data_IF_192718532154
#
_entry.id   IF_192718532154
#
_cell.length_a   1.000
_cell.length_b   1.000
_cell.length_c   1.000
_cell.angle_alpha   90.00
_cell.angle_beta   90.00
_cell.angle_gamma   90.00
#
_symmetry.space_group_name_H-M   'P 1'
#
loop_
_entity.id
_entity.type
_entity.pdbx_description
1 polymer ?
#
# COMPACT_ATOMS: atom_id res chain seq x y z
N UNK A 1 -9.54 -14.03 -2.61
CA UNK A 1 -10.78 -12.94 -1.95
C UNK A 1 -10.52 -12.84 -0.31
N UNK A 2 -10.55 -11.85 0.11
CA UNK A 2 -10.33 -11.78 1.67
C UNK A 2 -12.14 -11.53 2.28
N UNK A 3 -12.00 -13.00 3.27
CA UNK A 3 -13.23 -12.69 4.10
C UNK A 3 -13.29 -12.16 5.06
N UNK A 4 -14.43 -11.83 5.92
CA UNK A 4 -14.73 -11.40 7.05
C UNK A 4 -13.64 -11.49 8.17
N UNK A 5 -13.29 -12.85 8.80
CA UNK A 5 -12.63 -13.52 9.22
C UNK A 5 -11.07 -13.33 9.09
N UNK A 6 -10.93 -12.98 8.07
CA UNK A 6 -9.47 -12.89 7.56
C UNK A 6 -9.07 -11.28 7.48
N UNK A 7 -10.34 -10.38 7.01
CA UNK A 7 -10.17 -8.92 7.07
C UNK A 7 -9.74 -8.74 8.38
N UNK A 8 -10.69 -8.63 9.86
CA UNK A 8 -10.45 -9.27 11.04
C UNK A 8 -9.05 -9.18 11.51
N UNK A 9 -8.39 -10.52 11.59
CA UNK A 9 -7.25 -10.52 11.86
C UNK A 9 -6.14 -9.84 10.94
N UNK A 10 -6.03 -9.55 9.47
CA UNK A 10 -5.43 -8.38 9.09
C UNK A 10 -5.01 -7.21 9.86
N UNK A 11 -6.80 -6.89 10.35
CA UNK A 11 -6.84 -5.17 11.40
C UNK A 11 -5.80 -5.56 12.65
N UNK A 12 -6.34 -6.81 12.84
CA UNK A 12 -5.67 -6.65 14.26
C UNK A 12 -4.34 -6.51 14.81
N UNK A 13 -3.83 -7.38 13.24
CA UNK A 13 -2.35 -8.04 13.25
C UNK A 13 -1.49 -6.67 12.95
N UNK A 14 -1.90 -5.73 11.37
CA UNK A 14 -1.66 -5.42 10.86
C UNK A 14 -1.59 -3.56 10.87
N UNK A 15 -3.43 -3.38 11.18
CA UNK A 15 -3.50 -2.24 10.98
C UNK A 15 -2.75 -0.85 11.57
N UNK A 16 -2.17 -1.18 12.57
CA UNK A 16 -1.68 -0.32 13.13
C UNK A 16 -0.40 0.40 12.16
N UNK A 17 -0.40 -0.47 11.06
CA UNK A 17 0.85 0.02 9.79
C UNK A 17 0.52 -0.03 8.41
N UNK A 18 -0.80 -0.79 8.63
CA UNK A 18 -1.24 -0.90 6.93
C UNK A 18 -2.42 -0.49 6.88
N UNK A 19 -3.01 -0.47 5.79
CA UNK A 19 -4.32 0.17 5.01
C UNK A 19 -4.78 -0.66 3.93
N UNK A 20 -5.85 -0.50 3.29
CA UNK A 20 -6.39 -0.26 1.71
C UNK A 20 -6.44 0.72 1.27
N UNK A 21 -6.32 0.28 -0.20
CA UNK A 21 -6.61 1.33 -0.82
C UNK A 21 -8.28 1.92 -1.43
N UNK A 22 -8.41 2.29 -0.29
CA UNK A 22 -10.58 2.24 -0.68
C UNK A 22 -10.23 4.20 0.20
N UNK A 23 -10.92 4.81 -0.50
CA UNK A 23 -11.43 5.93 0.40
C UNK A 23 -12.75 6.37 0.29
N UNK A 24 -13.35 7.20 1.38
CA UNK A 24 -14.41 8.03 0.85
C UNK A 24 -14.41 8.98 -0.39
N UNK A 25 -15.39 9.27 -1.10
CA UNK A 25 -15.40 9.96 -2.26
C UNK A 25 -14.79 10.99 -1.87
N UNK A 26 -14.25 12.07 -2.92
CA UNK A 26 -13.70 13.74 -2.43
C UNK A 26 -14.86 14.28 -2.51
N UNK A 27 -14.82 15.24 -1.75
CA UNK A 27 -16.08 16.61 -1.34
C UNK A 27 -15.61 17.80 -2.83
N UNK A 28 -15.55 19.09 -1.57
CA UNK A 28 -15.10 20.06 -2.65
C UNK A 28 -13.99 20.23 -3.22
N UNK A 29 -13.07 19.97 -1.58
CA UNK A 29 -11.75 19.92 -2.14
C UNK A 29 -11.24 18.53 -2.22
N UNK A 30 -10.07 18.48 -3.28
CA UNK A 30 -9.49 17.02 -3.12
C UNK A 30 -9.20 16.11 -1.88
N UNK A 31 -8.81 16.70 -0.97
CA UNK A 31 -8.50 16.65 0.18
C UNK A 31 -9.79 16.17 1.20
N UNK A 32 -10.70 16.38 0.10
CA UNK A 32 -12.16 16.05 1.65
C UNK A 32 -12.16 14.49 2.30
N UNK A 33 -12.59 14.24 3.07
CA UNK A 33 -12.61 12.46 3.66
C UNK A 33 -11.73 11.89 3.11
N UNK A 34 -10.45 12.39 3.24
CA UNK A 34 -9.42 11.39 3.23
C UNK A 34 -9.11 10.19 3.85
N UNK A 35 -9.66 10.76 5.71
CA UNK A 35 -9.07 10.16 6.88
C UNK A 35 -10.47 9.32 7.27
N UNK A 36 -11.76 9.40 6.35
CA UNK A 36 -13.25 9.00 6.43
C UNK A 36 -12.70 6.82 6.80
N UNK A 37 -12.01 6.47 7.56
CA UNK A 37 -12.18 5.07 7.51
C UNK A 37 -13.53 4.66 7.41
N UNK A 38 -14.67 5.29 7.97
CA UNK A 38 -15.87 4.13 8.15
C UNK A 38 -16.27 3.60 6.52
N UNK A 39 -15.76 3.83 5.47
CA UNK A 39 -15.08 2.75 4.22
C UNK A 39 -14.65 2.10 4.21
N UNK A 40 -13.97 1.31 5.59
CA UNK A 40 -12.95 0.40 5.78
C UNK A 40 -13.35 -0.19 7.42
N UNK A 41 -15.04 0.27 7.35
CA UNK A 41 -15.43 -0.65 8.76
C UNK A 41 -16.72 -1.32 7.75
N UNK A 42 -16.24 -3.11 7.76
CA UNK A 42 -17.55 -3.94 6.91
C UNK A 42 -18.85 -3.68 7.78
N UNK A 43 -19.18 -2.98 8.60
CA UNK A 43 -20.74 -3.11 9.25
C UNK A 43 -21.21 -1.78 8.67
N UNK A 44 -20.75 -0.39 7.81
CA UNK A 44 -20.90 0.72 7.63
C UNK A 44 -20.78 0.18 5.64
N UNK A 45 -20.35 -0.30 5.50
CA UNK A 45 -19.69 -0.94 3.67
C UNK A 45 -19.52 -2.17 4.09
N UNK A 46 -20.92 -2.53 3.32
CA UNK A 46 -21.74 -4.38 2.63
C UNK A 46 -20.58 -4.51 2.10
N UNK A 47 -19.99 -3.46 1.29
CA UNK A 47 -19.74 -4.44 -0.18
C UNK A 47 -18.06 -4.53 -0.19
N UNK A 48 -16.96 -4.19 1.26
CA UNK A 48 -15.76 -3.29 1.35
C UNK A 48 -15.23 -4.98 1.46
N UNK A 49 -16.02 -5.82 1.66
CA UNK A 49 -15.17 -7.44 1.25
C UNK A 49 -15.53 -8.01 -0.15
N UNK A 50 -15.99 -7.15 -1.16
CA UNK A 50 -16.07 -7.30 -2.66
C UNK A 50 -14.93 -6.88 -3.20
N UNK A 51 -14.52 -5.34 -2.48
CA UNK A 51 -13.71 -4.51 -3.19
C UNK A 51 -12.01 -4.89 -2.71
N UNK A 52 -11.92 -5.19 -1.18
CA UNK A 52 -10.44 -5.10 -0.77
C UNK A 52 -9.50 -6.96 -1.37
N UNK A 53 -8.14 -7.25 -1.75
CA UNK A 53 -7.97 -7.97 -2.11
C UNK A 53 -6.34 -7.57 -1.97
N UNK A 54 -6.04 -8.96 -2.53
CA UNK A 54 -4.47 -9.09 -1.83
C UNK A 54 -3.62 -8.93 -3.54
N UNK A 55 -4.47 -9.06 -4.50
CA UNK A 55 -4.01 -9.45 -5.95
C UNK A 55 -3.01 -8.57 -6.15
N UNK A 56 -2.91 -7.24 -5.83
CA UNK A 56 -1.57 -6.36 -5.61
C UNK A 56 -1.68 -6.07 -4.12
N UNK A 57 0.06 -5.32 -3.71
CA UNK A 57 0.10 -4.75 -2.82
C UNK A 57 1.40 -3.26 -2.87
N UNK A 58 0.74 -2.60 -2.47
CA UNK A 58 1.02 -0.87 -2.84
C UNK A 58 1.96 -0.52 -1.84
N UNK A 59 3.81 -0.60 -1.83
CA UNK A 59 4.57 -0.51 -0.81
C UNK A 59 4.73 0.87 -0.37
N UNK A 60 4.86 1.69 0.62
CA UNK A 60 5.68 2.93 0.80
C UNK A 60 7.42 2.37 1.43
N UNK A 61 7.49 3.14 1.58
CA UNK A 61 9.05 3.02 2.36
C UNK A 61 9.03 2.90 3.84
N UNK A 62 8.47 3.42 4.55
CA UNK A 62 8.52 3.57 6.22
C UNK A 62 7.11 4.52 6.24
N UNK A 63 6.53 4.31 7.70
CA UNK A 63 5.92 5.09 8.23
C UNK A 63 6.30 6.75 8.56
N UNK A 64 5.38 7.63 8.07
CA UNK A 64 5.92 8.95 8.03
C UNK A 64 5.87 9.53 9.61
N UNK A 65 5.14 9.02 10.92
CA UNK A 65 5.00 9.39 11.97
C UNK A 65 3.75 8.56 12.51
N UNK A 66 3.34 8.20 13.69
CA UNK A 66 2.77 7.72 14.33
C UNK A 66 1.24 7.37 13.72
N UNK A 67 0.18 6.41 13.87
CA UNK A 67 -0.96 5.99 13.07
C UNK A 67 -1.68 5.50 14.13
N UNK A 68 -3.04 6.36 14.56
CA UNK A 68 -4.10 6.53 16.16
C UNK A 68 -4.80 5.88 15.84
N UNK A 69 -5.27 5.21 14.27
CA UNK A 69 -6.77 4.35 14.18
C UNK A 69 -6.12 3.18 13.34
N UNK A 70 -6.55 1.85 13.29
CA UNK A 70 -6.31 1.28 12.55
C UNK A 70 -6.82 1.33 10.97
N UNK A 71 -5.97 0.99 10.39
CA UNK A 71 -6.18 1.44 8.71
C UNK A 71 -6.01 2.43 8.67
N UNK A 72 -5.31 3.78 9.77
CA UNK A 72 -4.73 4.90 9.12
C UNK A 72 -4.00 5.57 8.59
N UNK A 73 -2.78 4.60 8.37
CA UNK A 73 -1.88 4.47 7.02
C UNK A 73 -2.00 5.44 5.80
N UNK A 74 -1.85 5.93 4.87
CA UNK A 74 -2.11 6.20 3.59
C UNK A 74 -3.55 7.18 3.54
N UNK A 75 -4.23 7.14 4.97
CA UNK A 75 -5.58 8.29 5.09
C UNK A 75 -4.79 9.45 5.80
N UNK A 76 -3.82 10.26 5.60
CA UNK A 76 -3.62 11.47 6.92
C UNK A 76 -4.76 13.04 6.50
N UNK A 77 -5.31 12.96 7.77
CA UNK A 77 -6.15 14.48 7.38
C UNK A 77 -5.76 15.61 7.11
N UNK A 78 -4.27 15.40 7.20
CA UNK A 78 -3.68 16.70 7.29
C UNK A 78 -3.30 17.83 6.09
N UNK A 79 -3.52 19.37 6.53
CA UNK A 79 -3.35 19.81 5.01
C UNK A 79 -2.17 19.36 3.94
N UNK A 80 -1.05 19.05 4.41
CA UNK A 80 0.05 18.81 4.38
C UNK A 80 0.30 17.12 3.58
N UNK A 81 -0.82 16.32 3.88
CA UNK A 81 -0.51 14.85 3.32
C UNK A 81 -0.82 14.81 1.86
N UNK A 82 -0.40 13.74 1.28
CA UNK A 82 -0.76 13.86 -0.53
C UNK A 82 -1.84 12.39 -0.75
N UNK A 83 -2.13 12.19 0.04
CA UNK A 83 -2.61 10.65 0.15
C UNK A 83 -3.55 10.84 -1.08
N UNK A 84 -4.61 11.87 -0.97
CA UNK A 84 -5.62 11.82 -2.28
C UNK A 84 -5.13 11.64 -3.42
N UNK A 85 -3.79 12.04 -3.75
CA UNK A 85 -3.28 11.69 -5.08
C UNK A 85 -3.46 10.32 -5.26
N UNK A 86 -3.49 9.27 -4.83
CA UNK A 86 -3.06 7.93 -4.88
C UNK A 86 -4.96 7.65 -4.92
N UNK A 87 -5.40 8.16 -3.81
CA UNK A 87 -6.86 7.76 -4.29
C UNK A 87 -7.23 8.18 -5.62
N UNK A 88 -7.13 9.29 -5.95
CA UNK A 88 -7.29 9.98 -7.89
C UNK A 88 -6.61 9.03 -8.67
N UNK A 89 -5.51 8.47 -8.41
CA UNK A 89 -4.87 7.77 -9.14
C UNK A 89 -5.40 6.24 -9.27
N UNK A 90 -5.74 5.96 -7.91
CA UNK A 90 -6.29 4.22 -7.76
C UNK A 90 -7.99 4.15 -8.47
N UNK A 91 -8.09 5.31 -8.26
CA UNK A 91 -9.78 5.29 -8.59
C UNK A 91 -10.68 4.77 -9.99
N UNK A 92 -11.07 3.81 -10.05
CA UNK A 92 -11.84 2.96 -11.32
C UNK A 92 -10.85 2.59 -12.01
N UNK A 93 -10.00 1.91 -10.85
CA UNK A 93 -8.93 1.01 -11.65
C UNK A 93 -8.96 -0.49 -11.02
N UNK A 94 -8.19 -1.65 -11.50
CA UNK A 94 -8.61 -2.60 -10.36
C UNK A 94 -7.60 -3.08 -9.43
N UNK A 95 -6.78 -1.51 -9.19
CA UNK A 95 -5.78 -1.63 -8.21
C UNK A 95 -6.34 -0.73 -6.72
N UNK A 96 -7.56 -0.65 -7.14
CA UNK A 96 -9.01 0.03 -5.93
C UNK A 96 -9.21 -0.78 -5.06
N UNK A 97 -9.26 -1.13 -3.86
CA UNK A 97 -8.52 -2.44 -2.60
C UNK A 97 -8.18 -2.88 -2.76
N UNK A 98 -6.69 -2.60 -3.38
CA UNK A 98 -5.56 -3.57 -3.04
C UNK A 98 -4.64 -2.92 -1.64
N UNK A 99 -4.22 -4.05 -1.20
CA UNK A 99 -3.34 -3.64 0.08
C UNK A 99 -2.26 -2.63 0.53
N UNK A 100 -2.06 -2.11 1.22
CA UNK A 100 -0.72 -0.78 1.22
C UNK A 100 -0.22 -1.14 2.51
N UNK A 101 1.15 -1.02 2.37
CA UNK A 101 1.94 -1.09 3.79
C UNK A 101 2.98 -0.45 3.58
N UNK A 102 3.95 -0.52 4.39
CA UNK A 102 5.33 -0.05 4.56
C UNK A 102 7.01 -0.64 4.38
N UNK A 103 7.11 -0.83 3.74
CA UNK A 103 8.51 -2.10 3.64
C UNK A 103 9.37 -2.10 4.88
N UNK A 104 10.20 -0.87 5.38
CA UNK A 104 10.21 -0.80 6.92
C UNK A 104 9.65 -0.18 7.88
N UNK A 105 9.44 -1.50 8.88
CA UNK A 105 8.10 -1.01 10.13
C UNK A 105 9.30 -0.48 11.20
N UNK A 106 8.25 0.22 12.43
CA UNK A 106 8.73 0.77 13.24
C UNK A 106 9.82 1.74 13.10
N UNK A 107 10.25 2.47 11.77
CA UNK A 107 11.07 3.51 11.86
C UNK A 107 10.24 4.68 11.49
N UNK A 108 9.97 5.74 12.49
CA UNK A 108 9.49 7.20 12.15
C UNK A 108 10.52 7.90 11.56
N UNK A 109 10.35 8.31 9.97
CA UNK A 109 11.04 8.85 9.78
C UNK A 109 10.30 9.98 8.14
N UNK A 110 10.88 10.64 7.98
CA UNK A 110 9.96 11.87 7.10
C UNK A 110 10.70 11.80 5.67
N UNK A 111 11.86 11.79 5.56
CA UNK A 111 12.77 11.94 5.06
C UNK A 111 13.12 10.73 4.20
N UNK A 112 13.06 10.33 3.30
CA UNK A 112 13.66 8.64 2.53
C UNK A 112 15.07 8.77 2.38
N UNK A 113 15.58 9.77 2.11
CA UNK A 113 17.40 9.76 2.26
C UNK A 113 17.85 9.39 3.73
N UNK A 114 17.84 9.87 4.62
CA UNK A 114 17.41 9.67 6.43
C UNK A 114 17.74 7.74 6.54
N UNK A 115 16.58 7.35 6.02
CA UNK A 115 15.90 6.36 6.03
C UNK A 115 17.37 5.23 5.46
N UNK A 116 17.40 5.66 4.01
CA UNK A 116 18.38 4.99 2.78
C UNK A 116 19.63 4.86 3.28
N UNK A 117 20.02 6.55 4.11
CA UNK A 117 21.36 6.41 4.67
C UNK A 117 21.39 5.50 6.15
N UNK A 118 20.49 5.25 7.06
CA UNK A 118 20.27 4.36 7.78
C UNK A 118 20.24 2.80 7.52
N UNK A 119 19.56 2.56 6.40
CA UNK A 119 19.69 0.55 6.35
C UNK A 119 20.80 0.78 5.39
N UNK A 120 22.01 1.48 5.07
CA UNK A 120 23.18 1.28 4.35
C UNK A 120 23.79 0.48 5.51
N UNK A 121 24.16 1.18 6.94
CA UNK A 121 24.90 0.71 7.78
C UNK A 121 24.56 -0.37 8.62
N UNK A 122 22.99 -0.48 8.94
CA UNK A 122 22.00 -1.30 9.17
C UNK A 122 21.30 -2.57 8.22
N UNK A 123 22.24 -3.43 7.82
CA UNK A 123 21.45 -4.09 7.14
C UNK A 123 20.72 -5.23 7.48
N UNK A 124 20.78 -5.58 8.85
CA UNK A 124 20.17 -6.34 9.47
C UNK A 124 18.59 -5.96 9.94
N UNK A 125 18.34 -4.34 9.74
CA UNK A 125 16.91 -4.23 9.91
C UNK A 125 16.10 -3.84 8.97
N UNK A 126 16.86 -3.51 7.29
CA UNK A 126 16.64 -3.87 6.31
C UNK A 126 16.08 -5.71 5.90
N UNK A 127 17.03 -6.69 6.58
CA UNK A 127 16.31 -7.52 6.44
C UNK A 127 15.44 -8.31 7.08
N UNK A 128 15.23 -7.79 8.30
CA UNK A 128 14.19 -7.91 9.24
C UNK A 128 12.61 -7.41 8.80
N UNK A 129 12.65 -6.21 7.86
CA UNK A 129 11.83 -5.20 7.48
C UNK A 129 11.16 -5.98 6.19
N UNK A 130 11.93 -6.75 5.54
CA UNK A 130 11.92 -7.85 4.07
C UNK A 130 10.63 -8.89 4.92
N UNK A 131 11.81 -9.52 6.25
CA UNK A 131 11.10 -10.63 6.64
C UNK A 131 9.27 -10.46 7.03
N UNK A 132 9.85 -9.61 7.62
CA UNK A 132 8.07 -8.75 8.62
C UNK A 132 7.11 -8.81 7.07
N UNK A 133 7.63 -8.32 6.02
CA UNK A 133 6.66 -8.28 4.83
C UNK A 133 6.75 -9.69 4.00
N UNK A 134 7.33 -10.63 3.70
CA UNK A 134 7.15 -11.52 3.91
C UNK A 134 6.07 -12.71 4.71
N UNK A 135 6.20 -12.52 5.35
CA UNK A 135 5.41 -12.50 6.65
C UNK A 135 3.78 -12.35 6.96
N UNK A 136 4.00 -10.93 6.76
CA UNK A 136 2.30 -9.94 6.00
C UNK A 136 1.82 -10.37 4.88
N UNK A 137 2.81 -11.04 3.91
CA UNK A 137 2.32 -11.31 2.45
C UNK A 137 1.98 -12.99 2.61
N UNK A 138 1.94 -13.64 3.17
CA UNK A 138 1.35 -15.15 3.93
C UNK A 138 0.30 -14.97 4.65
N UNK A 139 0.74 -14.02 5.27
CA UNK A 139 -1.03 -14.02 5.52
C UNK A 139 -2.26 -13.30 4.91
N UNK A 140 -2.18 -12.67 4.47
CA UNK A 140 -2.77 -11.69 2.88
C UNK A 140 -3.39 -13.42 1.99
N UNK A 141 -2.58 -14.65 2.34
CA UNK A 141 -2.58 -15.80 1.87
C UNK A 141 -3.17 -15.53 0.23
N UNK A 142 -2.36 -14.56 -0.69
CA UNK A 142 -2.02 -14.26 -1.52
C UNK A 142 -0.74 -14.94 -2.27
N UNK A 143 -0.84 -15.70 -2.69
CA UNK A 143 0.90 -16.33 -2.98
C UNK A 143 1.76 -15.32 -4.10
N UNK A 144 1.35 -15.19 -5.32
CA UNK A 144 1.84 -14.40 -6.00
C UNK A 144 1.31 -12.76 -6.50
N UNK A 145 0.97 -11.71 -5.95
CA UNK A 145 0.44 -10.55 -5.44
C UNK A 145 1.88 -9.60 -6.28
N UNK A 146 1.38 -8.95 -6.89
CA UNK A 146 2.04 -7.42 -7.90
C UNK A 146 3.09 -6.68 -6.49
N UNK A 147 3.61 -6.19 -6.20
CA UNK A 147 4.11 -5.32 -5.66
C UNK A 147 4.55 -4.31 -6.27
N UNK A 148 3.70 -2.99 -5.58
CA UNK A 148 3.95 -1.74 -6.35
C UNK A 148 4.32 -0.95 -5.59
N UNK A 149 5.81 -0.43 -5.62
CA UNK A 149 6.52 0.11 -4.93
C UNK A 149 6.33 2.11 -5.01
N UNK A 150 5.94 2.81 -4.43
CA UNK A 150 6.23 4.32 -4.09
C UNK A 150 7.34 4.74 -4.20
N UNK A 151 7.58 5.55 -5.64
CA UNK A 151 8.91 6.03 -5.33
C UNK A 151 10.04 5.08 -5.60
N UNK A 152 11.20 5.41 -5.84
CA UNK A 152 12.49 4.70 -6.60
C UNK A 152 13.10 3.94 -5.28
N UNK A 153 13.63 4.67 -4.28
CA UNK A 153 13.86 3.86 -2.93
C UNK A 153 13.55 2.97 -2.60
N UNK A 154 11.81 2.83 -2.53
CA UNK A 154 10.98 1.43 -2.28
C UNK A 154 11.53 0.70 -3.16
N UNK A 155 11.49 1.51 -4.63
CA UNK A 155 11.71 0.40 -5.86
C UNK A 155 12.69 -0.54 -5.78
N UNK A 156 14.12 0.27 -4.86
CA UNK A 156 15.56 -0.54 -4.82
C UNK A 156 15.22 -1.49 -4.39
N UNK A 157 14.83 -1.60 -2.85
CA UNK A 157 14.66 -2.17 -1.90
C UNK A 157 13.88 -3.48 -1.74
N UNK A 158 13.09 -2.67 -2.55
CA UNK A 158 12.24 -4.42 -2.82
C UNK A 158 12.82 -4.95 -3.83
N UNK A 159 13.06 -4.42 -5.08
CA UNK A 159 13.66 -5.21 -6.21
C UNK A 159 14.78 -6.13 -5.69
N UNK A 160 15.82 -5.75 -4.74
CA UNK A 160 17.27 -6.18 -4.64
C UNK A 160 16.92 -7.20 -3.42
N UNK A 161 15.85 -7.41 -2.85
CA UNK A 161 15.13 -8.63 -1.82
C UNK A 161 13.83 -9.16 -2.28
N UNK A 162 13.02 -8.86 -3.69
CA UNK A 162 12.05 -9.62 -3.32
C UNK A 162 12.09 -10.01 -4.74
N UNK A 163 12.74 -9.04 -5.94
CA UNK A 163 12.44 -9.79 -7.06
C UNK A 163 12.48 -10.93 -8.01
N UNK A 164 13.01 -12.04 -6.72
CA UNK A 164 12.85 -13.50 -7.42
C UNK A 164 12.02 -14.34 -6.85
N UNK A 165 11.41 -13.54 -5.88
CA UNK A 165 10.07 -14.03 -5.72
C UNK A 165 8.56 -13.39 -6.51
N UNK A 166 9.10 -12.31 -6.31
CA UNK A 166 7.70 -11.41 -6.96
C UNK A 166 7.94 -11.04 -7.89
N UNK A 167 6.77 -10.26 -8.77
CA UNK A 167 6.84 -9.54 -9.73
C UNK A 167 6.98 -8.33 -8.99
N UNK A 168 8.05 -7.46 -9.31
CA UNK A 168 8.45 -6.19 -8.59
C UNK A 168 8.05 -4.69 -9.39
N UNK A 169 7.24 -3.46 -9.17
CA UNK A 169 7.07 -2.51 -10.34
C UNK A 169 7.20 -1.47 -9.50
N UNK A 170 8.00 -0.15 -9.93
CA UNK A 170 7.69 1.17 -9.53
C UNK A 170 7.33 1.81 -9.89
N UNK A 171 6.08 3.05 -8.73
CA UNK A 171 5.61 4.02 -10.03
C UNK A 171 6.17 5.61 -8.75
N UNK A 172 5.89 6.43 -9.52
CA UNK A 172 6.30 7.34 -8.20
C UNK A 172 6.08 7.65 -7.74
N UNK A 173 6.35 8.23 -6.38
CA UNK A 173 6.13 8.68 -5.11
C UNK A 173 5.03 9.53 -4.74
N UNK A 174 4.02 9.13 -4.38
CA UNK A 174 2.63 10.72 -4.66
C UNK A 174 2.97 12.13 -3.68
N UNK A 175 3.93 11.94 -2.44
CA UNK A 175 4.28 13.62 -2.76
C UNK A 175 4.88 13.89 -3.66
N UNK A 176 5.20 13.47 -4.91
CA UNK A 176 6.20 14.45 -6.03
C UNK A 176 5.15 16.33 -6.01
N UNK A 177 5.85 16.46 -6.72
CA UNK A 177 5.00 17.79 -6.56
C UNK A 177 4.98 18.23 -8.17
N UNK A 178 3.65 17.57 -8.17
CA UNK A 178 2.83 16.89 -9.67
C UNK A 178 1.47 17.27 -9.39
N UNK A 179 0.66 17.73 -9.99
CA UNK A 179 -0.93 17.76 -10.23
C UNK A 179 -0.91 16.22 -9.92
N UNK A 180 -2.38 15.80 -9.36
CA UNK A 180 -2.91 14.67 -9.25
C UNK A 180 -3.42 14.40 -10.72
N UNK A 181 -3.29 15.05 -11.98
CA UNK A 181 -3.66 14.42 -12.89
C UNK A 181 -2.38 13.89 -13.79
N UNK A 182 -1.42 14.39 -13.44
CA UNK A 182 -0.37 13.90 -13.86
C UNK A 182 0.43 12.93 -13.14
N UNK A 183 0.21 13.14 -12.26
CA UNK A 183 0.47 11.69 -11.00
C UNK A 183 -0.53 10.42 -11.50
N UNK A 184 -1.08 10.21 -11.63
CA UNK A 184 -2.84 9.60 -12.19
C UNK A 184 -1.81 8.92 -13.90
N UNK A 185 -1.93 9.95 -14.83
CA UNK A 185 -0.89 9.53 -15.87
C UNK A 185 0.26 8.24 -15.87
N UNK A 186 0.83 8.87 -14.94
CA UNK A 186 2.26 7.93 -14.86
C UNK A 186 1.94 7.13 -14.09
N UNK A 187 1.16 6.84 -12.88
CA UNK A 187 1.15 5.64 -12.25
C UNK A 187 0.24 4.89 -13.39
N UNK A 188 -0.90 4.90 -14.17
CA UNK A 188 -1.69 4.39 -15.12
C UNK A 188 -0.93 3.74 -16.17
N UNK A 189 0.29 4.26 -16.18
CA UNK A 189 1.34 3.71 -17.47
C UNK A 189 2.81 2.97 -17.18
N UNK A 190 2.50 2.56 -15.70
CA UNK A 190 2.90 1.54 -14.86
C UNK A 190 2.61 0.74 -14.69
N UNK A 191 1.11 1.01 -13.95
CA UNK A 191 0.62 -0.40 -13.59
C UNK A 191 0.04 -1.49 -14.81
N UNK A 192 0.45 -2.55 -14.63
CA UNK A 192 0.22 -3.65 -15.59
C UNK A 192 -1.58 -3.73 -15.16
N UNK A 193 -2.10 -4.97 -15.98
CA UNK A 193 -3.06 -5.88 -15.11
C UNK A 193 -3.25 -6.50 -14.27
N UNK A 194 -4.04 -6.89 -13.44
CA UNK A 194 -3.74 -7.91 -12.35
C UNK A 194 -3.67 -9.22 -12.70
N UNK A 195 -2.72 -10.25 -11.75
CA UNK A 195 -3.74 -11.76 -12.10
C UNK A 195 -5.08 -11.64 -12.07
N UNK A 196 -5.89 -12.37 -12.34
CA UNK A 196 -7.14 -12.67 -12.08
C UNK A 196 -7.00 -13.92 -11.35
N UNK A 197 -8.03 -14.31 -10.36
CA UNK A 197 -7.80 -14.95 -9.30
C UNK A 197 -8.16 -16.84 -10.18
N UNK A 198 -8.13 -17.01 -11.17
CA UNK A 198 -8.20 -18.30 -12.32
C UNK A 198 -6.91 -18.75 -12.73
N UNK A 199 -5.61 -17.83 -12.43
CA UNK A 199 -4.34 -18.59 -12.67
C UNK A 199 -3.65 -18.75 -11.50
N UNK A 200 -4.45 -18.92 -10.55
CA UNK A 200 -3.61 -19.47 -9.08
C UNK A 200 -3.93 -20.77 -9.19
N UNK A 201 -5.11 -21.35 -10.10
CA UNK A 201 -4.68 -22.91 -9.82
C UNK A 201 -3.83 -23.54 -10.86
N UNK A 202 -2.96 -22.46 -12.01
CA UNK A 202 -2.24 -23.19 -12.87
C UNK A 202 -0.89 -23.26 -12.57
N UNK A 203 -0.18 -24.10 -11.36
CA UNK A 203 1.16 -24.54 -11.67
C UNK A 203 1.08 -25.72 -12.07
N UNK A 204 2.75 -25.65 -12.50
CA UNK A 204 3.26 -26.76 -13.25
C UNK A 204 2.53 -28.44 -12.55
#
# INVERSE_FOLDING_TARGET
>A
MIDIEKFFEIRERFGHFASWAVWADEGVKPKDNIDDLSVLNPDENPNLLQIVHANAILLGLNISREIERPFGNFHDPRPMATDFKIRYALKGTDYWGAYMTDVVKDFEEKVSGNVMSFLRHNKDFEREGIQKLREEIKVLGFPHPILVAFGKDTEKIVKRNLSQEFRVIGIPHYANFISKENYRERVSSRLPELPSDRNAELGP
#
